data_IF_699580901640
#
_entry.id   IF_699580901640
#
_cell.length_a   1.000
_cell.length_b   1.000
_cell.length_c   1.000
_cell.angle_alpha   90.00
_cell.angle_beta   90.00
_cell.angle_gamma   90.00
#
_symmetry.space_group_name_H-M   'P 1'
#
loop_
_entity.id
_entity.type
_entity.pdbx_description
1 polymer ?
#
# COMPACT_ATOMS: atom_id res chain seq x y z
N UNK A 1 23.01 -1.47 -15.71
CA UNK A 1 23.54 -1.99 -13.87
C UNK A 1 22.24 -2.51 -13.88
N UNK A 2 22.14 -3.84 -13.22
CA UNK A 2 21.23 -4.92 -12.98
C UNK A 2 20.30 -4.49 -11.86
N UNK A 3 19.22 -4.45 -11.31
CA UNK A 3 18.42 -4.58 -10.67
C UNK A 3 17.85 -5.78 -9.65
N UNK A 4 17.83 -5.70 -7.96
CA UNK A 4 17.54 -6.81 -7.92
C UNK A 4 18.10 -7.67 -8.13
N UNK A 5 17.69 -9.40 -8.79
CA UNK A 5 17.76 -10.36 -8.79
C UNK A 5 18.06 -10.94 -10.66
N UNK A 6 18.07 -10.14 -10.96
CA UNK A 6 18.51 -9.59 -12.80
C UNK A 6 19.76 -10.14 -13.09
N UNK A 7 20.33 -10.83 -13.70
CA UNK A 7 21.34 -11.47 -14.43
C UNK A 7 21.39 -11.57 -15.79
N UNK A 8 22.99 -11.45 -16.23
CA UNK A 8 22.64 -12.22 -17.69
C UNK A 8 22.97 -13.71 -17.95
N UNK A 9 22.31 -14.64 -18.31
CA UNK A 9 22.90 -16.02 -18.03
C UNK A 9 23.72 -16.19 -18.92
N UNK A 10 24.17 -18.18 -19.13
CA UNK A 10 25.14 -18.56 -20.03
C UNK A 10 24.31 -18.31 -21.36
N UNK A 11 23.28 -18.34 -21.69
CA UNK A 11 23.36 -17.86 -23.48
C UNK A 11 22.69 -16.30 -23.22
N UNK A 12 23.45 -15.38 -22.69
CA UNK A 12 23.60 -13.98 -22.99
C UNK A 12 22.35 -13.40 -22.66
N UNK A 13 21.01 -14.26 -22.40
CA UNK A 13 19.63 -13.65 -21.88
C UNK A 13 19.73 -12.66 -20.66
N UNK A 14 18.59 -11.90 -20.32
CA UNK A 14 18.22 -11.56 -19.29
C UNK A 14 17.49 -12.52 -18.55
N UNK A 15 17.82 -12.83 -17.04
CA UNK A 15 17.16 -13.82 -16.35
C UNK A 15 16.60 -12.63 -15.37
N UNK A 16 15.05 -12.95 -14.56
CA UNK A 16 14.93 -12.13 -13.14
C UNK A 16 14.46 -13.60 -12.39
N UNK A 17 14.86 -13.03 -11.24
CA UNK A 17 14.21 -14.68 -10.13
C UNK A 17 14.84 -15.98 -10.34
N UNK A 18 15.56 -16.09 -11.31
CA UNK A 18 16.44 -17.42 -12.39
C UNK A 18 15.00 -17.73 -13.55
N UNK A 19 14.32 -16.82 -13.76
CA UNK A 19 13.51 -16.99 -14.90
C UNK A 19 13.95 -16.51 -16.16
N UNK A 20 14.30 -17.29 -17.24
CA UNK A 20 14.83 -16.40 -18.69
C UNK A 20 13.76 -15.40 -19.17
N UNK A 21 14.31 -14.35 -19.38
CA UNK A 21 13.18 -13.12 -20.14
C UNK A 21 12.68 -13.84 -21.25
N UNK A 22 13.34 -14.64 -22.35
CA UNK A 22 12.60 -14.83 -23.70
C UNK A 22 12.00 -16.38 -23.13
N UNK A 23 11.95 -16.98 -22.38
CA UNK A 23 11.12 -18.19 -22.19
C UNK A 23 9.95 -17.47 -21.51
N UNK A 24 9.89 -16.42 -20.67
CA UNK A 24 8.68 -15.71 -20.34
C UNK A 24 8.12 -15.22 -20.97
N UNK A 25 8.46 -14.03 -22.29
CA UNK A 25 7.86 -13.85 -23.18
C UNK A 25 7.28 -15.00 -23.99
N UNK A 26 7.89 -16.50 -24.12
CA UNK A 26 7.25 -17.06 -25.45
C UNK A 26 6.55 -18.15 -24.42
N UNK A 27 6.02 -18.00 -23.07
CA UNK A 27 5.18 -18.55 -22.44
C UNK A 27 3.35 -17.71 -21.65
N UNK A 28 4.19 -16.36 -22.02
CA UNK A 28 3.33 -15.66 -21.08
C UNK A 28 3.10 -14.18 -21.89
N UNK A 29 3.38 -14.08 -23.47
CA UNK A 29 3.16 -13.34 -24.35
C UNK A 29 3.67 -12.21 -24.23
N UNK A 30 3.19 -10.65 -25.06
CA UNK A 30 3.99 -9.56 -24.76
C UNK A 30 2.97 -8.53 -25.32
N UNK A 31 2.76 -7.16 -24.77
CA UNK A 31 4.00 -6.73 -23.34
C UNK A 31 3.71 -7.55 -22.05
N UNK A 32 4.28 -7.61 -21.60
CA UNK A 32 4.76 -8.59 -20.27
C UNK A 32 4.92 -7.97 -19.12
N UNK A 33 4.66 -7.97 -18.00
CA UNK A 33 5.09 -7.49 -16.53
C UNK A 33 5.42 -8.20 -15.71
N UNK A 34 6.73 -8.25 -15.68
CA UNK A 34 7.61 -8.92 -14.66
C UNK A 34 8.00 -8.69 -13.68
N UNK A 35 7.63 -8.88 -11.95
CA UNK A 35 7.40 -8.48 -11.02
C UNK A 35 9.04 -9.39 -10.64
N UNK A 36 9.89 -8.91 -9.70
CA UNK A 36 11.11 -9.36 -9.13
C UNK A 36 10.65 -10.14 -7.74
N UNK A 37 9.75 -10.58 -6.99
CA UNK A 37 9.71 -11.05 -5.94
C UNK A 37 10.49 -10.77 -4.81
N UNK A 38 12.01 -11.13 -4.69
CA UNK A 38 12.96 -10.43 -4.08
C UNK A 38 13.46 -9.70 -3.49
N UNK A 39 13.53 -8.82 -4.72
CA UNK A 39 13.53 -7.14 -4.50
C UNK A 39 12.45 -6.68 -4.08
N UNK A 40 11.05 -7.03 -4.21
CA UNK A 40 10.43 -6.21 -3.04
C UNK A 40 10.17 -6.75 -1.85
N UNK A 41 10.73 -7.78 -1.35
CA UNK A 41 10.98 -8.36 -0.41
C UNK A 41 12.10 -7.54 0.22
N UNK A 42 13.07 -7.53 -0.33
CA UNK A 42 14.55 -6.50 -0.25
C UNK A 42 14.18 -5.43 0.34
N UNK A 43 13.18 -4.77 -0.08
CA UNK A 43 13.08 -3.68 -0.19
C UNK A 43 12.18 -3.47 1.31
N UNK A 44 10.97 -4.00 1.41
CA UNK A 44 10.37 -4.15 2.59
C UNK A 44 10.92 -4.31 3.71
N UNK A 45 12.09 -5.35 3.70
CA UNK A 45 13.13 -5.29 4.90
C UNK A 45 13.98 -4.09 5.17
N UNK A 46 14.46 -3.71 4.29
CA UNK A 46 15.05 -2.21 4.41
C UNK A 46 14.61 -1.18 4.74
N UNK A 47 13.32 -1.02 4.29
CA UNK A 47 12.52 0.19 5.07
C UNK A 47 12.63 -0.47 6.62
N UNK A 48 12.06 -1.44 7.18
CA UNK A 48 11.79 -2.04 8.39
C UNK A 48 12.90 -2.05 9.62
N UNK A 49 14.56 -2.46 8.63
CA UNK A 49 15.67 -2.05 9.22
C UNK A 49 16.31 -0.43 8.98
N UNK A 50 15.81 0.32 8.80
CA UNK A 50 16.27 1.44 8.54
C UNK A 50 15.49 2.56 9.75
N UNK A 51 14.06 1.94 9.67
CA UNK A 51 13.50 2.52 10.97
C UNK A 51 13.56 1.94 12.09
N UNK A 52 13.20 1.10 12.54
CA UNK A 52 13.78 -0.12 13.43
C UNK A 52 14.89 0.02 14.30
N UNK A 53 15.96 0.39 14.07
CA UNK A 53 17.09 0.67 14.68
C UNK A 53 17.04 2.66 15.35
N UNK A 54 16.24 3.02 14.45
CA UNK A 54 16.16 4.48 15.31
C UNK A 54 14.85 4.66 16.12
N UNK A 55 13.40 3.95 15.98
CA UNK A 55 12.81 4.50 16.46
C UNK A 55 11.96 3.14 17.49
N UNK A 56 11.39 3.30 18.71
CA UNK A 56 11.21 1.93 19.05
C UNK A 56 9.97 1.60 18.74
N UNK A 57 8.90 2.30 18.37
CA UNK A 57 7.81 1.34 17.50
C UNK A 57 7.55 2.57 16.39
N UNK A 58 7.43 1.55 15.38
CA UNK A 58 7.25 2.18 13.69
C UNK A 58 6.40 1.19 13.24
N UNK A 59 5.15 1.43 12.74
CA UNK A 59 4.97 0.82 11.19
C UNK A 59 5.07 1.17 10.38
N UNK A 60 5.26 0.58 9.36
CA UNK A 60 5.82 0.27 7.66
C UNK A 60 4.73 -0.07 7.09
N UNK A 61 4.31 0.77 6.21
CA UNK A 61 2.90 0.76 5.43
C UNK A 61 3.62 0.73 4.15
N UNK A 62 3.03 -0.15 3.30
CA UNK A 62 3.14 -0.19 1.70
C UNK A 62 1.79 -0.02 0.95
N UNK A 63 2.06 1.21 0.67
CA UNK A 63 1.56 2.04 -0.36
C UNK A 63 0.33 1.62 -1.15
N UNK A 64 -0.75 0.81 -1.09
CA UNK A 64 -1.25 -0.32 -1.99
C UNK A 64 -1.67 0.62 -3.60
N UNK A 65 -2.22 2.06 -3.64
CA UNK A 65 -1.54 2.92 -4.85
C UNK A 65 -0.65 2.24 -5.93
N UNK A 66 0.32 2.04 -4.89
CA UNK A 66 1.66 2.07 -6.11
C UNK A 66 1.89 0.64 -7.21
N UNK A 67 0.75 -0.58 -6.48
CA UNK A 67 0.70 -1.79 -7.08
C UNK A 67 0.02 -2.93 -6.32
N UNK A 68 -0.95 -3.02 -6.34
CA UNK A 68 -2.12 -3.79 -5.35
C UNK A 68 -2.56 -5.11 -6.15
N UNK A 69 -2.30 -6.19 -5.97
CA UNK A 69 -2.68 -7.71 -6.23
C UNK A 69 -3.13 -8.42 -4.98
N UNK A 70 -3.51 -9.38 -4.89
CA UNK A 70 -3.62 -10.63 -3.95
C UNK A 70 -2.70 -11.12 -3.73
N UNK A 71 -1.66 -11.23 -4.51
CA UNK A 71 0.21 -11.62 -4.04
C UNK A 71 0.67 -10.79 -3.45
N UNK A 72 0.78 -9.65 -3.63
CA UNK A 72 1.69 -8.45 -3.65
C UNK A 72 0.84 -8.05 -2.06
N UNK A 73 -0.27 -8.49 -1.66
CA UNK A 73 -0.94 -8.42 -0.23
C UNK A 73 -0.16 -9.24 0.67
N UNK A 74 -0.22 -10.60 0.23
CA UNK A 74 0.22 -11.62 1.24
C UNK A 74 1.80 -11.50 1.38
N UNK A 75 2.46 -11.09 0.35
CA UNK A 75 4.26 -10.73 0.33
C UNK A 75 4.21 -9.81 0.95
N UNK A 76 3.51 -8.54 1.43
CA UNK A 76 3.85 -7.85 2.17
C UNK A 76 2.87 -8.22 3.84
N UNK A 77 2.15 -8.65 3.55
CA UNK A 77 1.82 -9.61 5.37
C UNK A 77 2.69 -10.10 5.83
N UNK A 78 3.38 -11.24 4.57
CA UNK A 78 4.69 -11.83 5.35
C UNK A 78 5.68 -11.18 5.65
N UNK A 79 6.21 -10.03 4.71
CA UNK A 79 7.53 -8.96 5.43
C UNK A 79 7.15 -8.76 6.62
N UNK A 80 5.69 -8.74 7.38
CA UNK A 80 5.27 -8.38 8.36
C UNK A 80 5.54 -6.64 8.08
N UNK A 81 4.39 -5.89 7.53
CA UNK A 81 4.06 -4.47 7.11
C UNK A 81 2.72 -4.31 7.04
N UNK A 82 2.46 -3.38 7.69
CA UNK A 82 1.31 -2.78 7.14
C UNK A 82 1.12 -2.49 6.11
N UNK A 83 -0.57 -2.15 5.66
CA UNK A 83 -1.09 -1.89 4.28
C UNK A 83 -1.92 -0.65 4.16
N UNK A 84 -1.48 0.41 3.26
CA UNK A 84 -2.71 1.75 3.40
C UNK A 84 -3.42 1.27 2.06
N UNK A 85 -4.60 1.34 1.67
CA UNK A 85 -5.46 1.69 1.08
C UNK A 85 -6.50 2.70 1.03
N UNK A 86 -6.65 3.06 -0.46
CA UNK A 86 -7.36 4.41 -0.77
C UNK A 86 -8.73 4.09 -1.31
N UNK A 87 -9.32 3.00 -1.48
CA UNK A 87 -10.81 2.82 -2.47
C UNK A 87 -11.12 1.28 -2.05
N UNK A 88 -12.54 1.72 -2.11
CA UNK A 88 -13.01 -0.14 -2.09
C UNK A 88 -12.26 -0.73 -2.79
N UNK A 89 -12.19 -1.06 -4.49
CA UNK A 89 -11.67 -1.80 -4.72
C UNK A 89 -10.27 -2.20 -3.95
N UNK A 90 -9.45 -1.33 -3.57
CA UNK A 90 -8.16 -1.54 -2.95
C UNK A 90 -8.39 -2.69 -1.42
N UNK A 91 -9.17 -2.17 -0.56
CA UNK A 91 -9.49 -2.78 0.47
C UNK A 91 -10.41 -4.06 0.35
N UNK A 92 -10.95 -4.23 -0.74
CA UNK A 92 -11.84 -5.33 -1.35
C UNK A 92 -10.66 -6.54 -1.42
N UNK A 93 -9.63 -5.96 -2.94
CA UNK A 93 -8.78 -6.79 -2.86
C UNK A 93 -7.84 -7.33 -1.47
N UNK A 94 -7.39 -6.57 -0.55
CA UNK A 94 -6.62 -7.17 0.70
C UNK A 94 -7.52 -7.84 1.28
N UNK A 95 -8.62 -8.01 1.28
CA UNK A 95 -9.86 -9.20 2.31
C UNK A 95 -9.57 -10.29 1.20
N UNK A 96 -9.61 -10.44 -0.14
CA UNK A 96 -9.61 -11.52 -0.72
C UNK A 96 -8.25 -12.05 -0.74
N UNK A 97 -7.30 -11.25 -0.47
CA UNK A 97 -5.91 -11.58 -0.25
C UNK A 97 -6.11 -12.71 1.30
N UNK A 98 -6.51 -12.34 2.41
CA UNK A 98 -6.90 -12.87 3.82
C UNK A 98 -5.90 -11.62 4.23
N UNK A 99 -5.55 -10.69 4.17
CA UNK A 99 -4.80 -9.50 4.92
C UNK A 99 -5.32 -9.39 6.14
N UNK A 100 -4.63 -8.97 7.05
CA UNK A 100 -5.15 -8.49 8.61
C UNK A 100 -5.68 -7.42 8.56
N UNK A 101 -7.22 -7.20 8.64
CA UNK A 101 -7.25 -5.55 8.27
C UNK A 101 -7.12 -5.02 9.37
N UNK A 102 -7.04 -5.23 10.89
CA UNK A 102 -6.35 -4.75 12.00
C UNK A 102 -5.05 -3.87 11.67
N UNK A 103 -4.50 -4.48 10.68
CA UNK A 103 -2.59 -3.98 9.89
C UNK A 103 -3.09 -3.03 8.48
N UNK A 104 -4.85 -2.67 8.51
CA UNK A 104 -4.44 -1.81 7.17
C UNK A 104 -5.42 -0.40 8.02
N UNK A 105 -4.85 0.43 6.92
CA UNK A 105 -5.16 1.85 6.88
C UNK A 105 -5.90 2.53 5.71
N UNK A 106 -7.35 2.96 6.56
CA UNK A 106 -7.97 3.45 4.73
C UNK A 106 -7.57 5.11 4.64
N UNK A 107 -7.10 5.17 3.47
CA UNK A 107 -7.02 6.98 3.28
C UNK A 107 -8.11 7.09 2.15
N UNK A 108 -7.81 8.24 1.29
CA UNK A 108 -9.02 9.10 0.46
C UNK A 108 -9.35 10.37 0.89
N UNK A 109 -9.16 11.22 -0.04
CA UNK A 109 -9.98 12.50 0.22
C UNK A 109 -11.42 12.87 0.44
N UNK A 110 -11.91 11.54 -0.45
CA UNK A 110 -13.75 11.73 -0.21
C UNK A 110 -14.07 10.23 0.00
N UNK A 111 -13.84 9.40 0.63
CA UNK A 111 -14.54 8.21 1.20
C UNK A 111 -16.04 8.17 1.53
N UNK A 112 -16.61 7.50 0.04
CA UNK A 112 -18.01 7.15 0.38
C UNK A 112 -18.61 6.33 1.39
N UNK A 113 -19.92 6.70 1.78
CA UNK A 113 -20.68 5.93 3.10
C UNK A 113 -20.64 4.48 2.38
N UNK A 114 -20.72 4.15 1.20
CA UNK A 114 -19.87 2.63 1.10
C UNK A 114 -18.85 2.19 1.17
N UNK A 115 -17.58 2.80 1.28
CA UNK A 115 -16.40 2.75 1.94
C UNK A 115 -16.20 2.77 3.42
N UNK A 116 -16.85 3.55 4.12
CA UNK A 116 -17.02 3.97 5.49
C UNK A 116 -17.09 2.35 6.00
N UNK A 117 -18.82 1.76 5.43
CA UNK A 117 -19.17 1.29 6.24
C UNK A 117 -17.95 -0.54 5.86
N UNK A 118 -17.90 -0.38 4.45
CA UNK A 118 -16.86 -1.87 3.82
C UNK A 118 -15.98 -2.05 5.14
N UNK A 119 -15.22 -0.47 5.56
CA UNK A 119 -14.08 -0.26 6.32
C UNK A 119 -14.61 -0.77 8.04
N UNK A 120 -15.49 -0.20 8.34
CA UNK A 120 -16.23 -1.01 9.64
C UNK A 120 -16.75 -2.37 9.81
N UNK A 121 -17.41 -2.97 8.98
CA UNK A 121 -17.49 -4.13 8.72
C UNK A 121 -16.36 -5.33 8.60
N UNK A 122 -15.13 -4.50 7.49
CA UNK A 122 -14.25 -5.95 7.39
C UNK A 122 -13.28 -5.38 9.33
N UNK A 123 -13.36 -4.39 9.69
CA UNK A 123 -12.66 -4.24 10.82
C UNK A 123 -11.22 -3.56 10.35
N UNK A 124 -11.26 -2.47 9.72
CA UNK A 124 -10.08 -1.90 9.41
C UNK A 124 -9.12 -1.23 10.59
N UNK A 125 -8.16 -1.22 10.61
CA UNK A 125 -7.48 -0.69 12.15
C UNK A 125 -7.72 0.84 12.32
N UNK A 126 -7.20 1.40 11.18
CA UNK A 126 -7.51 3.05 11.25
C UNK A 126 -7.85 3.50 10.10
N UNK A 127 -8.71 4.79 10.07
CA UNK A 127 -9.18 5.47 9.18
C UNK A 127 -8.73 6.89 9.31
N UNK A 128 -7.99 7.62 7.53
CA UNK A 128 -7.25 8.82 7.69
C UNK A 128 -8.30 9.61 7.62
N UNK A 129 -8.66 10.17 8.74
CA UNK A 129 -9.67 11.21 7.85
C UNK A 129 -9.04 12.39 7.73
N UNK A 130 -9.91 13.07 6.26
CA UNK A 130 -8.99 14.03 5.11
C UNK A 130 -9.85 15.09 5.09
N UNK A 131 -11.52 15.13 5.61
CA UNK A 131 -12.01 16.89 5.89
C UNK A 131 -13.05 16.45 6.86
N UNK A 132 -13.75 17.46 7.89
CA UNK A 132 -14.31 18.01 8.84
C UNK A 132 -15.71 16.76 8.97
N UNK A 133 -16.16 17.01 7.67
CA UNK A 133 -17.08 16.24 7.09
C UNK A 133 -17.24 15.30 7.08
N UNK A 134 -16.01 14.79 6.83
CA UNK A 134 -16.02 12.83 7.00
C UNK A 134 -16.12 12.19 8.42
N UNK A 135 -15.98 13.13 9.41
CA UNK A 135 -16.00 13.06 11.01
C UNK A 135 -17.30 12.61 11.37
N UNK A 136 -18.18 13.52 11.05
CA UNK A 136 -19.37 13.60 11.61
C UNK A 136 -20.44 12.25 10.53
N UNK A 137 -20.11 12.14 9.53
CA UNK A 137 -20.15 10.62 9.03
C UNK A 137 -19.74 9.43 9.40
N UNK A 138 -18.76 9.64 9.47
CA UNK A 138 -17.95 8.59 10.47
C UNK A 138 -18.22 7.90 11.80
N UNK A 139 -18.21 8.88 12.96
CA UNK A 139 -19.01 9.32 13.82
C UNK A 139 -20.42 8.30 13.79
N UNK A 140 -21.52 8.61 12.95
CA UNK A 140 -22.82 8.56 12.92
C UNK A 140 -22.59 6.63 12.35
N UNK A 141 -21.77 6.77 11.19
CA UNK A 141 -21.32 4.83 10.54
C UNK A 141 -21.35 4.20 12.12
N UNK A 142 -19.86 4.57 12.52
CA UNK A 142 -19.17 3.95 13.80
C UNK A 142 -20.16 3.84 15.07
N UNK A 143 -21.32 4.43 15.36
CA UNK A 143 -22.26 4.23 16.43
C UNK A 143 -23.24 3.48 15.65
N UNK A 144 -23.82 3.61 14.74
CA UNK A 144 -24.99 2.53 13.79
C UNK A 144 -24.23 1.03 13.70
N UNK A 145 -22.70 0.91 13.85
CA UNK A 145 -22.26 0.15 13.82
C UNK A 145 -21.79 -0.57 15.45
N UNK A 146 -22.06 -0.21 16.56
CA UNK A 146 -22.07 -0.26 17.30
C UNK A 146 -20.26 -0.78 17.56
N UNK A 147 -19.35 0.19 16.41
CA UNK A 147 -17.83 -0.11 16.67
C UNK A 147 -16.79 1.67 17.40
N UNK A 148 -15.76 0.95 18.10
CA UNK A 148 -15.18 2.27 18.47
C UNK A 148 -13.83 2.05 16.93
N UNK A 149 -13.79 3.19 16.50
CA UNK A 149 -12.80 3.18 14.98
C UNK A 149 -10.99 3.89 15.49
N UNK A 150 -10.43 3.08 15.64
CA UNK A 150 -8.88 3.96 15.55
C UNK A 150 -9.04 4.80 14.30
N UNK A 151 -8.28 6.40 14.63
CA UNK A 151 -8.48 7.39 13.56
C UNK A 151 -7.34 8.51 13.47
N UNK A 152 -6.41 8.64 12.14
CA UNK A 152 -5.58 9.37 12.12
C UNK A 152 -6.20 10.65 11.30
N UNK A 153 -6.02 11.82 11.84
CA UNK A 153 -6.48 13.11 10.86
C UNK A 153 -5.01 13.45 10.22
N UNK A 154 -5.44 13.63 8.67
CA UNK A 154 -4.25 14.04 7.63
C UNK A 154 -4.22 16.12 8.02
N UNK A 155 -2.76 15.86 8.10
CA UNK A 155 -2.38 17.49 7.98
C UNK A 155 -1.35 17.85 6.96
N UNK A 156 -2.00 18.95 6.47
CA UNK A 156 -1.30 19.63 5.46
C UNK A 156 -0.24 20.67 5.81
N UNK A 157 1.01 20.08 6.41
CA UNK A 157 2.19 21.06 7.42
C UNK A 157 2.59 22.16 6.35
N UNK A 158 2.04 22.78 5.31
CA UNK A 158 2.51 23.43 4.39
C UNK A 158 4.12 23.79 4.04
N UNK A 159 4.66 22.54 3.86
CA UNK A 159 5.96 22.21 3.67
C UNK A 159 5.99 22.13 2.37
N UNK A 160 7.26 23.17 1.76
CA UNK A 160 7.74 23.01 0.18
C UNK A 160 8.39 21.56 -0.18
N UNK A 161 7.90 20.61 -0.57
CA UNK A 161 8.85 19.61 -1.30
C UNK A 161 9.55 20.25 -2.61
N UNK A 162 10.46 20.29 -2.48
CA UNK A 162 11.34 20.50 -3.68
C UNK A 162 11.44 19.05 -4.99
N UNK A 163 10.58 18.93 -5.40
CA UNK A 163 10.76 17.57 -6.52
C UNK A 163 9.45 17.80 -7.59
N UNK A 164 9.05 16.85 -8.22
CA UNK A 164 8.17 17.78 -9.86
C UNK A 164 6.82 17.62 -9.48
N UNK A 165 6.40 18.93 -9.65
CA UNK A 165 5.08 19.42 -9.58
C UNK A 165 3.72 18.33 -8.99
N UNK A 166 4.08 17.48 -9.67
CA UNK A 166 3.08 16.49 -9.74
C UNK A 166 2.64 15.52 -8.84
N UNK A 167 4.11 15.31 -8.33
CA UNK A 167 4.28 13.86 -6.97
C UNK A 167 4.35 14.91 -5.55
N UNK A 168 4.63 16.17 -5.82
CA UNK A 168 4.39 17.63 -4.62
C UNK A 168 3.51 17.04 -4.04
N UNK A 169 3.34 16.33 -2.46
CA UNK A 169 1.91 16.69 -1.95
C UNK A 169 2.26 16.99 -0.48
N UNK A 170 1.12 18.06 -0.05
CA UNK A 170 1.23 18.31 1.31
C UNK A 170 1.65 20.33 1.46
N UNK A 171 1.36 21.04 0.00
CA UNK A 171 1.12 22.23 -0.10
C UNK A 171 -0.27 22.66 0.11
N UNK A 172 -0.28 24.05 0.58
CA UNK A 172 -1.78 24.52 1.04
C UNK A 172 -2.61 24.68 0.22
N UNK A 173 -2.13 24.71 -1.57
CA UNK A 173 -3.08 24.11 -3.04
C UNK A 173 -3.35 22.92 -3.30
N UNK A 174 -3.23 21.92 -2.98
CA UNK A 174 -3.65 20.71 -3.12
C UNK A 174 -4.53 20.16 -2.39
N UNK A 175 -5.61 19.15 -2.70
CA UNK A 175 -6.92 18.66 -2.40
C UNK A 175 -7.13 17.91 -1.31
#
# INVERSE_FOLDING_TARGET
MFVGTQRVNARGHLEIGGCDAVELAREFGTPLYVLDEELLREACRAYKQSFGRRLKEVEICYAGKALLTTAICRIVEQEDLGLDVASAGELYTALQAGFPMSRVKMHGNFKSDLEIRMALEAGVGRIVIDSLSEINRLAAAAEAFGRQVEVLIRVTPGIKVQTHSYIATGHLDTK
#
